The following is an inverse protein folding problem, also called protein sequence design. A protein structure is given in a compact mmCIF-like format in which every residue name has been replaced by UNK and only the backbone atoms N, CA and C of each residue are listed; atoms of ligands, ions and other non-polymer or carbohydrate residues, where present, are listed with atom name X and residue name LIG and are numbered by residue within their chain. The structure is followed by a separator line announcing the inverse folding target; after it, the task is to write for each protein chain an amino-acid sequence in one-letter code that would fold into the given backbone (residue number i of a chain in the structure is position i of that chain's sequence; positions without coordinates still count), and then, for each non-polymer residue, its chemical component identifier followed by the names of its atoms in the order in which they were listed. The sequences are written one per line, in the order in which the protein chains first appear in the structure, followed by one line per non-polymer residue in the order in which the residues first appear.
data_IF_316610888604
#
_entry.id   IF_316610888604
#
_cell.length_a   1.000
_cell.length_b   1.000
_cell.length_c   1.000
_cell.angle_alpha   90.00
_cell.angle_beta   90.00
_cell.angle_gamma   90.00
#
_symmetry.space_group_name_H-M   'P 1'
#
loop_
_entity.id
_entity.type
_entity.pdbx_description
1 polymer ?
#
# COMPACT_ATOMS: atom_id res chain seq x y z
N UNK A 1 -4.90 12.70 23.30
CA UNK A 1 -5.88 11.84 23.51
C UNK A 1 -7.33 12.52 22.61
N UNK A 2 -6.86 13.71 22.69
CA UNK A 2 -8.40 14.02 21.33
C UNK A 2 -8.37 13.52 20.02
N UNK A 3 -7.17 13.42 19.28
CA UNK A 3 -7.07 12.52 17.81
C UNK A 3 -7.52 11.39 18.10
N UNK A 4 -7.17 10.35 18.91
CA UNK A 4 -7.36 8.94 18.69
C UNK A 4 -9.06 8.92 18.85
N UNK A 5 -9.48 9.34 19.88
CA UNK A 5 -11.59 9.56 19.60
C UNK A 5 -11.89 10.04 19.04
N UNK A 6 -11.40 11.16 18.10
CA UNK A 6 -12.15 11.18 16.89
C UNK A 6 -11.58 10.34 15.38
N UNK A 7 -10.46 9.85 15.38
CA UNK A 7 -10.31 9.24 14.67
C UNK A 7 -11.37 7.54 14.37
N UNK A 8 -11.66 7.34 16.23
CA UNK A 8 -12.14 6.11 16.54
C UNK A 8 -13.95 6.63 15.51
N UNK A 9 -14.36 7.69 15.56
CA UNK A 9 -16.07 8.11 15.39
C UNK A 9 -16.07 7.58 14.03
N UNK A 10 -14.85 8.43 13.42
CA UNK A 10 -14.51 8.21 11.95
C UNK A 10 -14.57 7.08 11.48
N UNK A 11 -13.76 5.97 11.84
CA UNK A 11 -13.69 4.74 11.53
C UNK A 11 -14.88 4.23 11.60
N UNK A 12 -15.84 4.62 12.48
CA UNK A 12 -17.36 3.70 13.19
C UNK A 12 -18.26 4.14 12.22
N UNK A 13 -18.34 5.48 11.75
CA UNK A 13 -18.72 5.95 10.82
C UNK A 13 -18.84 5.37 9.32
N UNK A 14 -17.13 5.54 8.85
CA UNK A 14 -16.74 4.50 7.71
C UNK A 14 -17.03 2.80 7.77
N UNK A 15 -17.86 2.36 8.58
CA UNK A 15 -17.96 0.91 8.50
C UNK A 15 -19.41 0.41 9.33
N UNK A 16 -20.21 1.64 9.30
CA UNK A 16 -21.50 1.75 9.34
C UNK A 16 -22.21 2.36 7.40
N UNK A 17 -21.47 2.54 7.14
CA UNK A 17 -21.80 2.94 5.72
C UNK A 17 -22.17 1.95 4.72
N UNK A 18 -23.47 1.54 4.47
CA UNK A 18 -23.64 0.79 3.72
C UNK A 18 -23.22 0.71 2.06
N UNK A 19 -23.02 2.26 1.60
CA UNK A 19 -22.46 2.20 0.43
C UNK A 19 -21.13 1.81 -0.11
N UNK A 20 -20.30 2.54 1.32
CA UNK A 20 -18.99 1.70 1.03
C UNK A 20 -18.57 0.27 0.86
N UNK A 21 -19.43 -0.53 2.56
CA UNK A 21 -19.20 -1.92 2.00
C UNK A 21 -20.00 -2.57 1.03
N UNK A 22 -20.90 -2.40 0.05
CA UNK A 22 -21.17 -2.58 -1.03
C UNK A 22 -19.83 -2.62 -1.92
N UNK A 23 -19.48 -1.10 -2.18
CA UNK A 23 -18.12 -1.09 -3.26
C UNK A 23 -16.94 -2.12 -2.61
N UNK A 24 -16.62 -2.26 -1.91
CA UNK A 24 -15.75 -3.29 -1.35
C UNK A 24 -15.86 -4.60 -1.46
N UNK A 25 -17.26 -5.05 -1.18
CA UNK A 25 -18.21 -6.44 -2.09
C UNK A 25 -17.28 -6.64 -2.90
N UNK A 26 -18.43 -5.69 -4.13
CA UNK A 26 -18.11 -5.66 -4.98
C UNK A 26 -16.67 -5.62 -6.09
N UNK A 27 -15.48 -4.81 -5.40
CA UNK A 27 -14.65 -4.86 -6.12
C UNK A 27 -13.93 -5.86 -5.57
N UNK A 28 -13.80 -6.86 -4.43
CA UNK A 28 -13.64 -7.96 -3.76
C UNK A 28 -14.30 -9.31 -4.93
N UNK A 29 -15.10 -9.36 -5.02
CA UNK A 29 -16.44 -10.13 -5.91
C UNK A 29 -14.91 -10.28 -8.15
N UNK A 30 -14.88 -8.95 -8.20
CA UNK A 30 -14.08 -8.71 -9.56
C UNK A 30 -12.83 -8.79 -9.25
N UNK A 31 -12.10 -8.97 -8.27
CA UNK A 31 -10.56 -9.36 -8.21
C UNK A 31 -10.75 -10.87 -7.86
N UNK A 32 -11.70 -11.49 -7.16
CA UNK A 32 -11.91 -13.17 -7.38
C UNK A 32 -12.01 -13.80 -8.22
N UNK A 33 -12.43 -12.86 -9.70
CA UNK A 33 -13.05 -13.40 -11.14
C UNK A 33 -11.62 -13.14 -11.40
N UNK A 34 -10.88 -11.77 -11.23
CA UNK A 34 -10.11 -11.37 -12.35
C UNK A 34 -8.71 -12.49 -11.81
N UNK A 35 -8.50 -12.94 -10.56
CA UNK A 35 -7.22 -13.64 -10.30
C UNK A 35 -7.10 -14.78 -11.42
N UNK A 36 -8.31 -15.73 -11.23
CA UNK A 36 -8.29 -17.16 -12.16
C UNK A 36 -8.40 -17.00 -13.71
N UNK A 37 -8.84 -15.71 -14.37
CA UNK A 37 -8.64 -15.05 -15.45
C UNK A 37 -7.01 -14.63 -15.76
N UNK A 38 -6.34 -14.07 -14.95
CA UNK A 38 -4.85 -13.28 -15.44
C UNK A 38 -4.07 -14.51 -15.05
N UNK A 39 -4.41 -15.92 -14.28
CA UNK A 39 -3.40 -17.40 -14.21
C UNK A 39 -3.58 -17.72 -15.45
N UNK A 40 -4.71 -17.63 -16.02
CA UNK A 40 -4.97 -18.67 -17.20
C UNK A 40 -4.70 -17.94 -18.44
N UNK A 41 -4.94 -16.51 -18.75
CA UNK A 41 -3.76 -15.56 -19.11
C UNK A 41 -2.35 -15.56 -19.56
N UNK A 42 -1.66 -15.74 -18.40
CA UNK A 42 -0.15 -15.70 -17.97
C UNK A 42 0.04 -17.24 -18.88
N UNK A 43 -0.66 -18.60 -18.55
CA UNK A 43 -0.30 -19.58 -18.89
C UNK A 43 -0.37 -19.68 -20.65
N UNK A 44 -1.27 -19.30 -21.18
CA UNK A 44 -1.06 -19.18 -22.67
C UNK A 44 -0.60 -17.95 -22.98
N UNK A 45 -0.07 -16.87 -22.96
CA UNK A 45 1.06 -16.06 -23.07
C UNK A 45 2.30 -16.91 -23.33
N UNK A 46 2.65 -17.73 -22.56
CA UNK A 46 3.92 -18.42 -22.25
C UNK A 46 3.45 -19.51 -23.34
N UNK A 47 2.82 -19.83 -23.51
CA UNK A 47 2.63 -21.59 -25.00
C UNK A 47 3.09 -20.55 -25.77
N UNK A 48 2.46 -19.46 -25.96
CA UNK A 48 2.34 -19.15 -27.50
C UNK A 48 3.82 -18.77 -27.79
N UNK A 49 3.75 -19.64 -29.05
CA UNK A 49 5.17 -19.62 -29.92
C UNK A 49 4.63 -18.22 -30.83
N UNK A 50 3.86 -17.55 -30.82
CA UNK A 50 3.70 -16.23 -32.27
C UNK A 50 4.38 -15.01 -32.13
N UNK A 51 4.83 -15.00 -30.44
CA UNK A 51 5.05 -13.77 -29.70
C UNK A 51 6.93 -13.66 -29.23
N UNK A 52 7.56 -12.92 -30.22
CA UNK A 52 8.75 -13.21 -29.91
C UNK A 52 9.36 -13.04 -28.17
N UNK A 53 10.32 -13.54 -28.03
CA UNK A 53 10.74 -13.69 -26.69
C UNK A 53 11.11 -12.69 -25.86
N UNK A 54 11.31 -11.89 -25.95
CA UNK A 54 11.02 -10.63 -25.14
C UNK A 54 10.30 -9.99 -24.49
N UNK A 55 9.30 -9.76 -25.88
CA UNK A 55 7.89 -9.54 -25.37
C UNK A 55 7.30 -10.73 -24.43
N UNK A 56 7.51 -11.90 -24.80
CA UNK A 56 6.78 -12.69 -24.23
C UNK A 56 7.19 -12.79 -22.40
N UNK A 57 8.68 -12.32 -22.00
CA UNK A 57 8.69 -12.44 -20.68
C UNK A 57 8.51 -10.62 -20.26
N UNK A 58 8.46 -9.55 -20.68
CA UNK A 58 7.85 -8.96 -20.27
C UNK A 58 6.13 -8.57 -20.09
N UNK A 59 5.38 -9.36 -21.02
CA UNK A 59 4.14 -9.65 -20.94
C UNK A 59 3.99 -10.56 -19.69
N UNK A 60 4.43 -11.55 -19.62
CA UNK A 60 4.21 -12.78 -17.91
C UNK A 60 4.43 -11.77 -17.00
N UNK A 61 5.81 -10.94 -17.25
CA UNK A 61 6.26 -10.44 -15.82
C UNK A 61 4.98 -9.16 -15.27
N UNK A 62 4.13 -8.05 -16.77
CA UNK A 62 3.63 -7.52 -15.91
C UNK A 62 2.45 -8.27 -15.82
N UNK A 63 1.83 -9.30 -16.27
CA UNK A 63 0.54 -10.06 -15.89
C UNK A 63 0.97 -10.59 -14.32
N UNK A 64 2.41 -10.92 -14.06
CA UNK A 64 2.45 -11.37 -12.46
C UNK A 64 2.38 -10.17 -11.34
N UNK A 65 2.48 -8.95 -12.00
CA UNK A 65 2.34 -7.77 -10.51
C UNK A 65 0.83 -7.50 -10.92
N UNK A 66 0.61 -7.52 -12.08
CA UNK A 66 -0.95 -7.66 -11.69
C UNK A 66 -2.07 -8.33 -10.87
N UNK A 67 -1.43 -9.66 -11.30
CA UNK A 67 -1.52 -10.74 -10.21
C UNK A 67 -1.40 -10.43 -8.52
N UNK A 68 0.07 -9.77 -8.50
CA UNK A 68 -0.03 -9.43 -6.99
C UNK A 68 -0.66 -8.69 -6.72
N UNK A 69 -1.36 -7.40 -7.30
CA UNK A 69 -1.92 -5.82 -7.40
C UNK A 69 -3.42 -6.66 -7.30
N UNK A 70 -4.02 -7.34 -7.64
CA UNK A 70 -5.06 -7.59 -7.72
C UNK A 70 -5.24 -9.10 -5.94
N UNK A 71 -4.51 -9.82 -6.01
CA UNK A 71 -4.33 -10.26 -4.67
C UNK A 71 -4.12 -9.42 -3.50
N UNK A 72 -3.44 -8.81 -3.45
CA UNK A 72 -3.04 -7.57 -2.57
C UNK A 72 -4.04 -6.60 -1.72
N UNK A 73 -5.09 -6.30 -2.85
CA UNK A 73 -6.51 -5.41 -2.91
C UNK A 73 -7.53 -6.73 -2.13
N UNK A 74 -7.64 -7.79 -2.33
CA UNK A 74 -8.86 -8.70 -2.23
C UNK A 74 -8.57 -9.02 -0.70
N UNK A 75 -6.98 -8.96 -0.56
CA UNK A 75 -6.25 -10.06 1.00
C UNK A 75 -7.00 -8.03 1.92
N UNK A 76 -6.67 -7.04 1.59
CA UNK A 76 -6.96 -6.09 2.38
C UNK A 76 -8.22 -6.08 2.83
N UNK A 77 -9.51 -5.62 1.36
CA UNK A 77 -10.42 -5.71 1.22
C UNK A 77 -11.06 -6.38 2.16
N UNK A 78 -11.14 -7.73 1.53
CA UNK A 78 -11.49 -8.92 2.69
C UNK A 78 -11.25 -8.48 4.19
N UNK A 79 -9.90 -8.54 4.51
CA UNK A 79 -9.47 -7.91 6.36
C UNK A 79 -9.99 -6.92 6.77
N UNK A 80 -10.31 -5.82 5.60
CA UNK A 80 -11.32 -4.71 6.06
C UNK A 80 -12.57 -5.15 6.59
N UNK A 81 -13.62 -5.75 5.60
CA UNK A 81 -14.33 -6.47 5.93
C UNK A 81 -15.13 -7.39 7.03
N UNK A 82 -14.28 -8.31 7.17
CA UNK A 82 -13.53 -9.08 8.66
C UNK A 82 -14.01 -8.31 9.58
N UNK A 83 -13.10 -7.31 9.75
CA UNK A 83 -12.73 -6.05 10.95
C UNK A 83 -13.92 -5.73 10.97
N UNK A 84 -15.03 -5.22 10.26
CA UNK A 84 -16.54 -4.43 10.65
C UNK A 84 -17.38 -5.34 10.87
N UNK A 85 -17.13 -6.49 10.24
CA UNK A 85 -18.16 -7.79 10.53
C UNK A 85 -18.15 -8.33 12.07
N UNK A 86 -16.47 -9.26 12.45
CA UNK A 86 -16.45 -9.96 13.30
C UNK A 86 -15.93 -9.10 14.52
N UNK A 87 -15.93 -8.00 14.57
CA UNK A 87 -15.07 -7.35 16.27
C UNK A 87 -15.70 -5.80 16.43
N UNK A 88 -17.15 -5.53 15.82
CA UNK A 88 -18.12 -4.69 15.85
C UNK A 88 -18.44 -4.48 17.66
N UNK A 89 -17.71 -4.11 18.26
CA UNK A 89 -18.27 -4.25 19.72
C UNK A 89 -17.47 -2.45 20.28
N UNK A 90 -16.45 -1.63 19.94
CA UNK A 90 -16.23 -0.54 19.68
C UNK A 90 -15.39 -0.17 18.10
N UNK A 91 -16.00 0.76 18.09
CA UNK A 91 -14.92 1.47 17.03
C UNK A 91 -13.52 1.94 17.03
N UNK A 92 -13.03 1.97 17.83
CA UNK A 92 -11.54 2.42 17.97
C UNK A 92 -10.57 0.81 18.22
N UNK A 93 -10.89 -0.55 18.32
CA UNK A 93 -10.48 -1.57 17.90
C UNK A 93 -9.94 -1.62 16.60
N UNK A 94 -10.45 -1.13 15.66
CA UNK A 94 -10.40 -1.17 14.39
C UNK A 94 -8.99 -0.72 13.71
N UNK A 95 -8.55 0.16 14.57
CA UNK A 95 -7.59 0.90 14.39
C UNK A 95 -6.26 -0.29 14.12
N UNK A 96 -5.79 -0.65 13.06
CA UNK A 96 -4.38 -1.14 12.74
C UNK A 96 -3.60 -0.28 13.39
N UNK A 97 -2.38 -1.36 13.66
CA UNK A 97 -0.94 -0.98 14.17
C UNK A 97 -0.29 -0.44 12.61
N UNK A 98 0.69 0.87 12.75
CA UNK A 98 1.19 1.82 11.53
C UNK A 98 2.09 0.22 10.49
N UNK A 99 2.66 -0.22 11.38
CA UNK A 99 3.60 -1.66 10.69
C UNK A 99 2.74 -2.46 9.93
N UNK A 100 1.39 -3.03 10.49
CA UNK A 100 1.09 -4.03 9.90
C UNK A 100 0.46 -2.84 8.76
N UNK A 101 -0.18 -1.84 8.68
CA UNK A 101 -1.14 -0.99 7.98
C UNK A 101 0.06 -1.07 6.62
N UNK A 102 1.01 -0.58 6.83
CA UNK A 102 2.60 -0.68 5.89
C UNK A 102 3.01 -1.57 5.02
N UNK A 103 3.14 -2.96 5.64
CA UNK A 103 3.42 -3.95 4.95
C UNK A 103 2.08 -4.92 4.31
N UNK A 104 0.87 -4.40 5.15
CA UNK A 104 -0.47 -4.62 3.87
C UNK A 104 -0.55 -3.70 2.91
N UNK A 105 -0.34 -2.38 3.00
CA UNK A 105 -0.29 -1.67 1.61
C UNK A 105 0.87 -2.03 0.98
N UNK A 106 1.84 -2.36 1.26
CA UNK A 106 3.03 -2.27 0.40
C UNK A 106 3.00 -3.09 -1.10
N UNK A 107 2.68 -4.06 -0.72
CA UNK A 107 2.42 -5.05 -2.21
C UNK A 107 1.55 -4.84 -2.90
N UNK A 108 0.33 -3.60 -2.59
CA UNK A 108 -0.38 -3.62 -4.00
C UNK A 108 0.03 -1.89 -4.58
N UNK A 109 0.79 -1.03 -3.79
CA UNK A 109 1.27 0.21 -4.08
C UNK A 109 2.34 -0.46 -5.12
N UNK A 110 3.51 -0.84 -4.88
CA UNK A 110 4.45 -1.59 -5.26
C UNK A 110 3.98 -1.90 -6.71
N UNK A 111 3.06 -3.01 -6.88
CA UNK A 111 2.48 -3.49 -8.16
C UNK A 111 2.07 -2.39 -9.01
N UNK A 112 1.10 -1.60 -8.25
CA UNK A 112 0.62 -0.91 -9.30
C UNK A 112 1.20 0.22 -9.83
N UNK A 113 2.58 1.22 -9.25
CA UNK A 113 3.49 1.41 -9.65
C UNK A 113 4.52 0.19 -10.98
N UNK A 114 4.56 -0.73 -10.71
CA UNK A 114 5.07 -1.51 -11.62
C UNK A 114 4.94 -1.64 -12.76
N UNK A 115 3.18 -2.39 -12.60
CA UNK A 115 2.37 -2.17 -13.46
C UNK A 115 1.98 -0.82 -14.53
N UNK A 116 2.26 0.08 -14.10
CA UNK A 116 2.14 1.34 -14.61
C UNK A 116 3.12 1.16 -15.96
N UNK A 117 4.49 1.28 -15.30
CA UNK A 117 5.58 1.19 -15.69
C UNK A 117 5.95 -0.11 -16.89
N UNK A 118 5.51 -0.93 -16.31
CA UNK A 118 5.62 -2.26 -17.36
C UNK A 118 4.93 -1.96 -18.89
N UNK A 119 3.65 -1.60 -18.48
CA UNK A 119 2.89 -1.23 -19.60
C UNK A 119 3.40 -0.29 -20.80
N UNK A 120 4.23 0.53 -20.49
CA UNK A 120 5.05 1.19 -21.14
C UNK A 120 6.32 0.69 -21.86
N UNK A 121 7.35 0.19 -20.92
CA UNK A 121 7.82 -1.09 -21.56
C UNK A 121 7.36 -1.57 -22.43
N UNK A 122 6.19 -2.27 -22.55
CA UNK A 122 5.59 -3.40 -23.26
C UNK A 122 5.04 -3.13 -24.50
N UNK A 123 4.69 -0.99 -24.42
CA UNK A 123 4.43 -0.54 -25.58
C UNK A 123 6.04 -0.34 -26.44
N UNK A 124 6.70 0.45 -25.69
CA UNK A 124 7.93 0.40 -26.34
C UNK A 124 8.16 -0.84 -27.01
N UNK A 125 8.43 -1.70 -26.67
CA UNK A 125 8.93 -2.85 -27.16
C UNK A 125 8.20 -3.34 -28.26
N UNK A 126 7.01 -3.31 -28.12
CA UNK A 126 5.86 -4.06 -29.75
C UNK A 126 6.79 -2.78 -30.34
N UNK A 127 6.62 -1.30 -29.95
CA UNK A 127 6.79 -0.31 -31.48
C UNK A 127 8.34 -0.33 -31.79
N UNK A 128 9.39 -0.46 -30.92
CA UNK A 128 10.45 -0.83 -32.26
C UNK A 128 10.38 -2.52 -32.46
N UNK A 129 9.79 -3.67 -32.34
CA UNK A 129 9.84 -4.42 -33.06
C UNK A 129 8.70 -4.42 -34.26
N UNK A 130 8.11 -3.64 -34.24
CA UNK A 130 7.02 -3.31 -35.34
C UNK A 130 7.67 -2.15 -36.66
N UNK A 131 8.60 -1.57 -35.99
CA UNK A 131 9.56 -0.33 -36.61
C UNK A 131 10.57 -1.29 -37.56
N UNK A 132 10.93 -2.29 -36.59
CA UNK A 132 12.71 -3.10 -37.02
C UNK A 132 12.45 -4.11 -37.26
N UNK A 133 10.98 -5.03 -37.79
CA UNK A 133 10.95 -6.54 -37.32
C UNK A 133 12.25 -6.99 -38.75
N UNK A 134 12.86 -6.55 -39.52
CA UNK A 134 13.10 -7.36 -40.67
C UNK A 134 14.96 -7.00 -39.71
N UNK A 135 14.79 -6.95 -38.98
CA UNK A 135 16.75 -6.58 -38.28
C UNK A 135 16.42 -7.08 -36.73
N UNK A 136 14.94 -6.91 -36.29
CA UNK A 136 15.28 -7.09 -34.59
C UNK A 136 15.41 -8.41 -34.28
N UNK A 137 15.71 -9.47 -34.81
CA UNK A 137 16.30 -10.76 -34.52
C UNK A 137 17.79 -11.18 -34.62
N UNK A 138 18.47 -10.14 -35.34
CA UNK A 138 19.68 -10.07 -35.20
C UNK A 138 20.20 -9.09 -34.49
N UNK A 139 20.09 -7.86 -34.13
CA UNK A 139 20.53 -6.82 -33.39
C UNK A 139 19.51 -6.32 -32.09
N UNK A 140 18.66 -6.59 -32.09
CA UNK A 140 17.74 -5.98 -30.90
C UNK A 140 17.22 -6.99 -29.78
N UNK A 141 18.07 -8.58 -29.66
CA UNK A 141 17.72 -9.05 -28.66
C UNK A 141 18.78 -8.37 -27.09
N UNK A 142 19.50 -7.44 -27.34
CA UNK A 142 19.80 -6.58 -25.93
C UNK A 142 18.75 -5.81 -25.74
N UNK A 143 17.59 -5.12 -26.40
CA UNK A 143 17.06 -4.04 -25.97
C UNK A 143 16.00 -4.74 -25.18
N UNK A 144 15.22 -5.90 -25.26
CA UNK A 144 14.55 -6.70 -23.86
C UNK A 144 15.34 -6.83 -22.86
N UNK A 145 16.37 -7.18 -22.68
CA UNK A 145 17.25 -7.86 -21.58
C UNK A 145 17.67 -6.08 -21.28
N UNK A 146 18.27 -5.59 -21.48
CA UNK A 146 18.20 -4.16 -21.14
C UNK A 146 17.07 -3.48 -20.20
N UNK A 147 15.92 -3.43 -20.82
CA UNK A 147 14.28 -3.70 -20.40
C UNK A 147 14.08 -4.15 -19.28
N UNK A 148 14.60 -4.98 -19.18
CA UNK A 148 14.71 -6.15 -18.09
C UNK A 148 15.00 -6.12 -17.26
N UNK A 149 16.57 -5.72 -17.47
CA UNK A 149 17.50 -4.81 -15.86
C UNK A 149 17.21 -3.60 -15.75
N UNK A 150 16.53 -2.41 -16.27
CA UNK A 150 15.45 -1.73 -16.01
C UNK A 150 14.70 -1.74 -15.24
N UNK A 151 14.02 -2.73 -15.27
CA UNK A 151 13.05 -3.61 -14.92
C UNK A 151 13.09 -3.85 -13.01
N UNK A 152 14.54 -4.88 -13.28
CA UNK A 152 14.71 -5.33 -12.01
C UNK A 152 15.46 -3.79 -10.68
N UNK A 153 16.03 -3.13 -11.68
CA UNK A 153 16.14 -1.52 -10.79
C UNK A 153 15.17 -0.89 -10.16
N UNK A 154 13.93 -1.07 -10.97
CA UNK A 154 13.02 -0.25 -10.39
C UNK A 154 12.69 -0.32 -9.31
N UNK A 155 12.33 -1.88 -8.49
CA UNK A 155 11.65 -2.08 -7.56
C UNK A 155 12.62 -2.28 -6.75
N UNK A 156 13.90 -2.11 -6.30
CA UNK A 156 14.69 -1.61 -5.14
C UNK A 156 14.48 0.03 -5.36
N UNK A 157 14.60 0.58 -6.07
CA UNK A 157 14.48 2.32 -5.91
C UNK A 157 13.01 2.26 -5.53
N UNK A 158 11.69 1.86 -6.13
CA UNK A 158 10.31 1.86 -5.38
C UNK A 158 10.46 2.03 -3.66
N UNK A 159 11.23 0.72 -3.57
CA UNK A 159 10.82 0.10 -2.30
C UNK A 159 11.93 1.01 -1.23
N UNK A 160 13.38 1.06 -1.75
CA UNK A 160 13.83 2.66 -1.25
C UNK A 160 12.90 4.11 -0.74
N UNK A 161 12.55 4.17 -1.77
CA UNK A 161 11.58 5.61 -1.66
C UNK A 161 10.67 5.92 -0.82
N UNK A 162 9.64 4.10 -0.87
CA UNK A 162 8.93 3.89 0.01
C UNK A 162 9.46 3.91 1.64
N UNK A 163 10.33 3.24 1.57
CA UNK A 163 11.00 2.98 2.80
C UNK A 163 11.70 4.22 3.29
N UNK A 164 11.74 5.36 3.16
CA UNK A 164 12.53 6.44 3.28
C UNK A 164 11.43 7.44 3.07
N UNK A 165 10.49 7.14 2.59
CA UNK A 165 9.00 8.02 3.25
C UNK A 165 8.87 7.79 4.62
N UNK A 166 8.20 6.46 4.76
CA UNK A 166 8.14 6.20 5.96
C UNK A 166 9.26 6.66 7.37
N UNK A 167 10.03 5.97 7.19
CA UNK A 167 11.51 6.64 8.17
C UNK A 167 11.46 8.46 8.35
N UNK A 168 11.05 9.05 7.10
CA UNK A 168 10.75 10.45 7.67
C UNK A 168 9.49 10.99 7.77
N UNK A 169 8.24 10.47 7.38
CA UNK A 169 6.96 10.72 8.64
C UNK A 169 7.16 9.95 9.74
N UNK A 170 7.60 9.01 9.87
CA UNK A 170 8.36 8.62 11.53
C UNK A 170 9.34 9.65 12.48
N UNK A 171 9.64 10.52 11.77
CA UNK A 171 10.57 11.29 12.38
C UNK A 171 10.11 12.74 12.43
N UNK A 172 9.33 13.10 11.99
CA UNK A 172 8.16 13.62 11.82
C UNK A 172 7.34 13.84 13.03
N UNK A 173 6.46 13.10 13.34
CA UNK A 173 5.03 12.66 14.16
C UNK A 173 5.96 12.34 15.13
N UNK A 174 7.58 11.66 15.49
CA UNK A 174 7.69 11.73 16.86
C UNK A 174 8.16 12.94 17.43
N UNK A 175 8.92 14.26 16.38
CA UNK A 175 9.47 15.37 16.88
C UNK A 175 7.99 16.06 17.16
N UNK A 176 7.28 16.07 16.74
CA UNK A 176 5.95 16.82 16.53
C UNK A 176 5.48 15.98 18.20
N UNK A 177 5.14 14.65 18.25
CA UNK A 177 4.65 14.29 19.60
C UNK A 177 5.44 14.51 20.75
N UNK A 178 6.58 14.63 20.21
CA UNK A 178 7.84 15.06 21.81
C UNK A 178 7.69 16.37 22.40
N UNK A 179 7.60 17.29 21.35
CA UNK A 179 7.18 18.99 21.55
C UNK A 179 5.91 18.71 22.17
N UNK A 180 4.88 17.86 21.58
CA UNK A 180 3.33 18.41 22.43
C UNK A 180 3.48 17.57 23.48
N UNK A 181 3.87 16.96 23.95
CA UNK A 181 4.34 15.90 25.02
C UNK A 181 4.95 16.98 26.32
N UNK A 182 5.76 17.34 25.66
CA UNK A 182 6.86 18.39 26.56
C UNK A 182 6.05 19.52 26.63
N UNK A 183 5.18 20.21 26.24
CA UNK A 183 4.32 21.33 26.34
C UNK A 183 3.36 21.31 26.93
N UNK A 184 2.55 19.97 27.52
CA UNK A 184 1.43 19.32 27.91
C UNK A 184 1.95 19.00 29.14
N UNK A 185 3.11 18.39 29.55
CA UNK A 185 3.67 17.98 30.48
C UNK A 185 4.07 19.72 31.31
N UNK A 186 4.80 20.28 30.82
CA UNK A 186 4.68 21.85 31.38
C UNK A 186 4.05 22.67 31.73
N UNK A 187 3.26 22.35 30.65
CA UNK A 187 1.75 23.61 31.14
C UNK A 187 0.98 22.58 32.49
N UNK A 188 0.94 21.54 32.89
CA UNK A 188 0.57 20.62 33.73
C UNK A 188 1.49 21.19 35.04
N UNK A 189 2.61 20.87 34.94
CA UNK A 189 3.96 21.32 35.59
C UNK A 189 3.37 22.61 36.55
N UNK A 190 3.16 23.93 35.67
CA UNK A 190 2.97 25.06 35.60
C UNK A 190 1.86 25.70 36.40
N UNK A 191 0.66 24.80 35.66
CA UNK A 191 -0.34 24.85 36.67
C UNK A 191 -0.58 24.17 38.11
N UNK A 192 0.02 23.48 38.36
CA UNK A 192 0.29 23.22 39.52
C UNK A 192 1.37 23.48 40.47
N UNK A 193 2.02 24.21 39.88
CA UNK A 193 3.47 25.10 41.07
C UNK A 193 2.10 26.70 41.14
N UNK A 194 1.33 26.86 40.08
CA UNK A 194 0.54 28.04 40.40
C UNK A 194 -0.69 27.49 41.11
N UNK A 195 -1.19 26.25 41.55
CA UNK A 195 -2.42 25.78 42.41
C UNK A 195 -2.58 26.15 44.05
N UNK A 196 -2.69 26.63 45.14
CA UNK A 196 -2.67 26.80 46.09
C UNK A 196 -3.13 25.04 46.42
N UNK A 197 -1.80 24.60 47.49
CA UNK A 197 -1.55 23.46 48.19
C UNK A 197 -2.45 21.97 48.46
N UNK A 198 -4.02 22.69 48.84
CA UNK A 198 -4.92 21.57 48.78
C UNK A 198 -5.45 20.86 47.06
N UNK A 199 -5.21 21.50 46.22
CA UNK A 199 -5.45 20.56 45.04
C UNK A 199 -4.96 19.64 43.75
N UNK A 200 -3.51 19.54 44.48
CA UNK A 200 -2.44 18.61 43.16
C UNK A 200 -3.27 17.27 43.28
N UNK A 201 -3.45 16.73 41.91
CA UNK A 201 -4.00 15.67 41.90
C UNK A 201 -2.69 14.50 40.96
N UNK A 202 -2.72 13.14 40.94
CA UNK A 202 -1.83 12.79 40.64
C UNK A 202 -1.72 12.63 39.30
N UNK A 203 -0.29 12.60 38.44
CA UNK A 203 0.08 12.61 36.85
C UNK A 203 -0.16 11.25 36.32
N UNK A 204 -1.55 11.42 34.65
CA UNK A 204 -1.49 10.21 34.54
C UNK A 204 -0.82 9.96 33.47
N UNK A 205 -0.12 8.28 33.34
CA UNK A 205 1.24 7.96 32.04
C UNK A 205 0.19 7.68 31.09
N UNK A 206 1.07 8.50 30.40
CA UNK A 206 0.36 8.21 28.43
C UNK A 206 1.04 7.06 27.76
N UNK A 207 0.08 6.34 27.36
CA UNK A 207 0.37 5.28 26.20
C UNK A 207 0.35 5.40 25.17
N UNK A 208 1.09 5.91 24.32
CA UNK A 208 0.20 6.80 23.27
C UNK A 208 0.61 5.47 22.22
N UNK A 209 -0.58 4.40 21.70
CA UNK A 209 -0.60 3.85 20.36
C UNK A 209 -0.60 4.75 18.94
N UNK A 210 0.29 4.34 18.03
CA UNK A 210 0.41 4.86 16.98
C UNK A 210 -0.27 4.29 15.82
N UNK A 211 -1.51 4.64 15.17
CA UNK A 211 -2.32 4.02 14.65
C UNK A 211 -2.00 5.03 12.81
N UNK A 212 -2.65 4.19 12.41
CA UNK A 212 -2.70 4.04 10.58
C UNK A 212 -3.91 5.21 10.29
N UNK A 213 -3.75 6.42 10.17
CA UNK A 213 -4.03 7.58 9.45
C UNK A 213 -3.88 7.48 7.73
#
# INVERSE_FOLDING_TARGET
MFQYELDCKVMEGMASSTVLNAILVVCDLSSLIATPLLIFLTIRIWKTKLMHFNTRLLLCLHTVFLLVHVVGRAVLHTMDLYMYHSLFKNGCEILRTKEECFFLRLPYNVSTVMCSCSAVFIAIERLTATLHTRNYEKGFKKVGTNLLCIYALLLPVILWCKKKDVRNQIKHIVHQNVNTNYNQVFNVLRSQWDAPPENRVPSPKPKARLTCS
#
